data_IF_895254012810
#
_entry.id   IF_895254012810
#
_cell.length_a   1.000
_cell.length_b   1.000
_cell.length_c   1.000
_cell.angle_alpha   90.00
_cell.angle_beta   90.00
_cell.angle_gamma   90.00
#
_symmetry.space_group_name_H-M   'P 1'
#
loop_
_entity.id
_entity.type
_entity.pdbx_description
1 polymer ?
#
# COMPACT_ATOMS: atom_id res chain seq x y z
N UNK A 1 23.37 -6.10 -17.80
CA UNK A 1 23.09 -5.22 -16.50
C UNK A 1 21.88 -4.78 -15.79
N UNK A 2 21.60 -3.63 -16.58
CA UNK A 2 20.18 -3.04 -16.09
C UNK A 2 19.54 -3.57 -16.03
N UNK A 3 18.57 -4.36 -16.22
CA UNK A 3 17.69 -5.64 -16.32
C UNK A 3 17.49 -5.92 -14.99
N UNK A 4 18.71 -6.38 -14.20
CA UNK A 4 18.48 -7.46 -13.20
C UNK A 4 18.26 -6.31 -12.20
N UNK A 5 19.07 -4.94 -12.10
CA UNK A 5 19.57 -4.07 -11.27
C UNK A 5 17.75 -2.94 -10.94
N UNK A 6 17.09 -2.59 -12.09
CA UNK A 6 15.95 -2.35 -12.09
C UNK A 6 14.74 -3.93 -11.44
N UNK A 7 14.98 -4.93 -12.05
CA UNK A 7 14.13 -6.27 -11.53
C UNK A 7 14.05 -5.95 -9.78
N UNK A 8 15.49 -6.14 -9.31
CA UNK A 8 16.08 -5.80 -8.09
C UNK A 8 15.41 -4.72 -7.11
N UNK A 9 15.29 -3.64 -7.58
CA UNK A 9 14.43 -2.17 -7.19
C UNK A 9 13.13 -2.44 -7.21
N UNK A 10 12.49 -3.35 -8.20
CA UNK A 10 11.45 -3.23 -8.50
C UNK A 10 10.51 -4.45 -7.18
N UNK A 11 11.46 -5.57 -6.96
CA UNK A 11 11.08 -6.55 -5.77
C UNK A 11 11.33 -5.88 -4.52
N UNK A 12 12.54 -4.90 -4.40
CA UNK A 12 12.32 -3.70 -2.66
C UNK A 12 11.12 -3.67 -3.13
N UNK A 13 10.63 -2.49 -3.58
CA UNK A 13 9.92 -1.56 -3.81
C UNK A 13 8.31 -2.06 -3.44
N UNK A 14 7.99 -3.72 -3.97
CA UNK A 14 6.86 -4.24 -3.79
C UNK A 14 6.76 -4.95 -2.34
N UNK A 15 8.26 -5.18 -2.20
CA UNK A 15 8.07 -5.82 -0.97
C UNK A 15 7.69 -4.81 0.61
N UNK A 16 7.86 -3.39 -0.16
CA UNK A 16 7.85 -2.26 1.16
C UNK A 16 6.90 -1.81 1.20
N UNK A 17 5.90 -1.92 0.22
CA UNK A 17 4.50 -1.75 -0.22
C UNK A 17 3.26 -2.54 0.19
N UNK A 18 4.21 -3.83 -0.14
CA UNK A 18 3.01 -4.87 0.43
C UNK A 18 3.33 -4.90 2.38
N UNK A 19 4.67 -4.88 3.17
CA UNK A 19 4.39 -4.40 4.11
C UNK A 19 3.58 -3.29 4.76
N UNK A 20 3.78 -2.48 3.94
CA UNK A 20 2.67 -0.84 4.27
C UNK A 20 1.44 -1.53 4.58
N UNK A 21 0.58 -1.92 2.96
CA UNK A 21 -0.58 -2.47 3.46
C UNK A 21 -0.64 -3.37 4.46
N UNK A 22 -0.47 -4.30 4.80
CA UNK A 22 -0.54 -5.11 5.78
C UNK A 22 -0.60 -4.63 7.22
N UNK A 23 0.50 -3.21 7.42
CA UNK A 23 1.19 -2.85 8.92
C UNK A 23 -0.69 -1.73 8.78
N UNK A 24 -1.17 -1.11 7.91
CA UNK A 24 -2.20 -0.13 8.29
C UNK A 24 -3.46 -0.82 8.35
N UNK A 25 -3.89 -1.48 8.22
CA UNK A 25 -4.78 -2.53 8.05
C UNK A 25 -4.66 -3.37 9.77
N UNK A 26 -3.78 -3.12 10.46
CA UNK A 26 -3.50 -3.91 12.11
C UNK A 26 -3.38 -2.23 12.55
N UNK A 27 -3.24 -1.37 12.07
CA UNK A 27 -3.26 0.17 12.56
C UNK A 27 -4.78 0.89 13.13
N UNK A 28 -5.68 0.40 12.02
CA UNK A 28 -7.09 0.60 11.93
C UNK A 28 -7.70 -0.53 12.76
N UNK A 29 -7.29 -1.68 13.19
CA UNK A 29 -7.74 -2.47 14.53
C UNK A 29 -7.79 -2.03 15.80
N UNK A 30 -6.70 -1.51 15.88
CA UNK A 30 -5.63 -0.98 17.12
C UNK A 30 -6.39 0.60 17.62
N UNK A 31 -7.04 1.07 16.40
CA UNK A 31 -7.78 2.58 16.37
C UNK A 31 -9.07 2.41 16.85
N UNK A 32 -9.49 1.25 16.39
CA UNK A 32 -11.17 0.79 16.95
C UNK A 32 -11.24 0.30 18.03
N UNK A 33 -9.98 -0.32 18.50
CA UNK A 33 -9.69 -0.92 19.85
C UNK A 33 -9.95 -0.09 20.82
N UNK A 34 -9.00 1.32 20.94
CA UNK A 34 -8.99 2.51 21.49
C UNK A 34 -10.45 2.67 21.64
N UNK A 35 -11.29 3.04 20.38
CA UNK A 35 -12.52 3.26 20.68
C UNK A 35 -13.10 3.17 22.06
N UNK A 36 -13.07 1.69 22.19
CA UNK A 36 -14.00 1.33 23.39
C UNK A 36 -13.43 1.80 25.03
N UNK A 37 -12.45 2.05 25.05
CA UNK A 37 -11.18 2.41 26.49
C UNK A 37 -12.35 3.96 27.03
N UNK A 38 -11.93 3.99 28.34
CA UNK A 38 -12.57 5.30 28.71
C UNK A 38 -11.77 6.53 28.18
N UNK A 39 -12.24 7.41 28.74
CA UNK A 39 -11.37 8.54 29.12
C UNK A 39 -10.92 8.83 30.00
N UNK A 40 -9.04 9.58 29.65
CA UNK A 40 -8.63 10.22 28.44
C UNK A 40 -7.93 9.22 28.02
N UNK A 41 -7.65 8.20 28.20
CA UNK A 41 -6.82 7.20 27.60
C UNK A 41 -7.25 6.93 25.56
N UNK A 42 -8.38 7.07 25.43
CA UNK A 42 -9.02 6.61 24.13
C UNK A 42 -8.34 7.97 23.35
N UNK A 43 -8.52 9.40 23.49
CA UNK A 43 -7.91 10.46 23.02
C UNK A 43 -6.93 10.83 22.70
N UNK A 44 -6.02 10.10 23.48
CA UNK A 44 -4.39 10.21 23.25
C UNK A 44 -4.21 8.75 22.50
N UNK A 45 -4.74 7.73 22.48
CA UNK A 45 -4.05 7.06 21.98
C UNK A 45 -4.70 7.03 20.31
N UNK A 46 -6.27 7.50 19.97
CA UNK A 46 -6.56 7.74 18.97
C UNK A 46 -5.45 8.65 18.21
N UNK A 47 -5.43 10.02 18.87
CA UNK A 47 -4.36 10.55 18.04
C UNK A 47 -3.03 9.93 17.57
N UNK A 48 -2.44 9.20 18.80
CA UNK A 48 -1.50 8.26 18.33
C UNK A 48 -1.62 7.38 17.03
N UNK A 49 -2.82 7.06 16.84
CA UNK A 49 -2.77 5.86 16.02
C UNK A 49 -2.73 6.41 14.40
N UNK A 50 -3.44 7.34 14.36
CA UNK A 50 -3.79 8.24 13.36
C UNK A 50 -1.92 9.40 13.00
N UNK A 51 -1.86 9.76 13.79
CA UNK A 51 -0.04 10.24 13.50
C UNK A 51 0.65 9.21 12.79
N UNK A 52 0.42 7.81 13.19
CA UNK A 52 1.93 6.46 12.92
C UNK A 52 1.11 6.25 11.70
N UNK A 53 -0.33 6.25 11.45
CA UNK A 53 -0.92 5.74 10.37
C UNK A 53 -0.80 6.69 8.83
N UNK A 54 -0.61 8.08 9.47
CA UNK A 54 -0.45 8.63 8.21
C UNK A 54 0.88 9.33 8.16
N UNK A 55 1.91 9.04 8.61
CA UNK A 55 3.53 8.73 8.81
C UNK A 55 3.30 7.18 7.77
N UNK A 56 3.31 6.31 8.21
CA UNK A 56 3.13 4.94 7.33
C UNK A 56 2.86 5.15 5.90
N UNK A 57 1.79 5.79 5.99
CA UNK A 57 0.82 5.90 4.43
C UNK A 57 1.52 6.63 3.25
N UNK A 58 1.81 7.77 4.01
CA UNK A 58 2.06 8.88 3.11
C UNK A 58 3.38 8.60 2.49
N UNK A 59 4.45 8.57 3.86
CA UNK A 59 5.73 8.24 3.97
C UNK A 59 6.47 7.03 2.99
N UNK A 60 5.79 6.19 3.64
CA UNK A 60 6.56 4.78 3.39
C UNK A 60 5.32 4.17 1.98
N UNK A 61 3.95 4.05 1.77
CA UNK A 61 2.97 3.22 1.36
C UNK A 61 3.04 3.54 -0.64
N UNK A 62 2.67 5.05 0.15
CA UNK A 62 2.55 5.60 -1.16
C UNK A 62 3.77 5.74 -2.40
N UNK A 63 4.45 6.45 -1.64
CA UNK A 63 5.72 5.94 -2.49
C UNK A 63 6.77 5.18 -2.95
N UNK A 64 6.53 3.79 -2.13
CA UNK A 64 6.84 2.52 -2.72
C UNK A 64 5.83 2.17 -3.58
N UNK A 65 4.29 2.12 -3.51
CA UNK A 65 3.57 2.21 -4.60
C UNK A 65 4.08 2.76 -6.20
N UNK A 66 4.38 4.00 -6.33
CA UNK A 66 4.38 5.05 -7.19
C UNK A 66 6.03 4.19 -7.35
N UNK A 67 6.81 4.19 -7.08
CA UNK A 67 7.89 3.80 -7.63
C UNK A 67 8.32 2.25 -7.69
N UNK A 68 7.43 1.69 -7.29
CA UNK A 68 6.67 -0.15 -7.58
C UNK A 68 6.14 0.02 -9.44
N UNK A 69 5.58 1.46 -9.17
CA UNK A 69 4.50 0.93 -10.80
C UNK A 69 5.84 2.13 -11.91
N UNK A 70 6.58 2.68 -11.00
CA UNK A 70 7.63 3.52 -12.07
C UNK A 70 8.62 1.88 -12.88
N UNK A 71 9.33 1.22 -11.98
CA UNK A 71 10.27 -0.03 -12.21
C UNK A 71 8.94 -0.94 -12.93
N UNK A 72 8.21 -1.26 -12.78
CA UNK A 72 7.49 -2.23 -13.40
C UNK A 72 7.46 -1.91 -15.00
N UNK A 73 6.80 -0.17 -15.46
CA UNK A 73 6.69 -0.09 -16.87
C UNK A 73 8.43 0.29 -17.26
N UNK A 74 9.40 0.90 -16.72
CA UNK A 74 10.59 0.47 -17.06
C UNK A 74 11.27 -0.90 -17.54
N UNK A 75 10.51 -1.66 -16.60
CA UNK A 75 10.78 -3.04 -17.05
C UNK A 75 10.46 -4.08 -18.32
N UNK A 76 9.02 -2.91 -18.74
CA UNK A 76 8.08 -3.84 -19.78
C UNK A 76 8.69 -2.84 -21.00
N UNK A 77 9.71 -1.72 -20.94
CA UNK A 77 9.85 -1.08 -21.97
C UNK A 77 11.28 -1.06 -22.74
N UNK A 78 11.88 -1.73 -21.43
CA UNK A 78 13.49 -2.74 -22.05
C UNK A 78 13.69 -3.63 -23.27
N UNK A 79 12.69 -4.47 -23.45
CA UNK A 79 13.02 -5.62 -24.61
C UNK A 79 12.09 -4.82 -26.06
N UNK A 80 12.78 -4.91 -26.76
CA UNK A 80 11.57 -4.04 -27.94
C UNK A 80 10.72 -5.45 -28.35
N UNK A 81 9.68 -4.58 -28.70
CA UNK A 81 8.56 -5.49 -29.44
C UNK A 81 7.39 -6.21 -28.51
N UNK A 82 6.98 -5.57 -27.41
CA UNK A 82 5.88 -6.01 -26.39
C UNK A 82 5.49 -7.54 -26.16
N UNK A 83 6.28 -8.27 -26.32
CA UNK A 83 6.66 -9.65 -26.14
C UNK A 83 5.76 -10.29 -25.15
N UNK A 84 6.17 -9.53 -24.12
CA UNK A 84 5.94 -9.67 -22.31
C UNK A 84 3.97 -9.60 -22.23
N UNK A 85 3.89 -8.68 -23.19
CA UNK A 85 2.09 -8.28 -22.99
C UNK A 85 1.22 -9.99 -23.83
N UNK A 86 2.04 -10.06 -25.06
CA UNK A 86 1.31 -11.63 -25.31
C UNK A 86 1.23 -12.43 -24.55
N UNK A 87 2.28 -12.81 -23.73
CA UNK A 87 2.05 -13.98 -22.49
C UNK A 87 1.07 -13.62 -21.36
N UNK A 88 0.38 -14.84 -21.48
CA UNK A 88 -0.51 -15.14 -20.25
C UNK A 88 -0.33 -14.86 -19.05
N UNK A 89 0.92 -15.51 -18.63
CA UNK A 89 1.59 -15.12 -17.07
C UNK A 89 1.44 -13.51 -17.07
N UNK A 90 1.95 -12.71 -17.86
CA UNK A 90 2.01 -11.24 -17.62
C UNK A 90 0.32 -10.80 -17.38
N UNK A 91 -0.15 -10.99 -18.20
CA UNK A 91 -1.88 -10.80 -17.85
C UNK A 91 -2.36 -11.02 -17.01
N UNK A 92 -2.27 -12.25 -16.04
CA UNK A 92 -2.28 -12.24 -15.13
C UNK A 92 -1.94 -11.75 -14.14
N UNK A 93 0.02 -11.81 -13.85
CA UNK A 93 0.11 -10.90 -13.03
C UNK A 93 -0.10 -9.41 -12.80
N UNK A 94 -0.40 -8.83 -14.12
CA UNK A 94 -1.16 -7.65 -14.26
C UNK A 94 -2.54 -7.39 -13.30
N UNK A 95 -3.12 -8.57 -13.64
CA UNK A 95 -4.62 -8.54 -12.87
C UNK A 95 -4.25 -8.92 -11.50
N UNK A 96 -3.39 -9.12 -10.97
CA UNK A 96 -3.10 -9.43 -9.42
C UNK A 96 -2.29 -7.86 -8.80
N UNK A 97 -1.87 -7.10 -9.48
CA UNK A 97 -1.48 -5.76 -9.39
C UNK A 97 -2.82 -4.91 -9.52
N UNK A 98 -4.11 -4.88 -10.36
CA UNK A 98 -4.32 -4.35 -10.36
C UNK A 98 -5.96 -4.65 -8.67
N UNK A 99 -5.97 -6.26 -8.55
CA UNK A 99 -6.29 -6.47 -7.51
C UNK A 99 -5.86 -5.67 -6.03
N UNK A 100 -4.10 -5.85 -6.20
CA UNK A 100 -3.65 -4.95 -5.11
C UNK A 100 -4.06 -3.65 -5.42
N UNK A 101 -3.90 -2.80 -6.41
CA UNK A 101 -3.83 -1.58 -5.91
C UNK A 101 -5.73 -1.04 -6.09
N UNK A 102 -6.75 -2.14 -5.94
CA UNK A 102 -7.70 -1.92 -5.62
C UNK A 102 -7.96 -1.99 -4.05
N UNK A 103 -6.79 -3.00 -3.80
CA UNK A 103 -7.17 -3.07 -1.84
C UNK A 103 -6.24 -1.69 -1.66
N UNK A 104 -5.43 -1.02 -1.90
CA UNK A 104 -4.96 -0.26 -1.22
C UNK A 104 -5.62 0.96 -1.78
N UNK A 105 -6.60 1.23 -2.46
CA UNK A 105 -7.49 2.42 -2.52
C UNK A 105 -8.73 1.84 -1.74
N UNK A 106 -9.24 0.52 -1.08
CA UNK A 106 -9.88 0.45 0.16
C UNK A 106 -8.87 0.67 1.35
N UNK A 107 -8.13 0.73 1.18
CA UNK A 107 -7.40 0.84 2.88
C UNK A 107 -7.25 2.85 2.47
N UNK A 108 -6.77 3.16 1.33
CA UNK A 108 -7.24 4.90 1.36
C UNK A 108 -8.34 5.72 1.69
N UNK A 109 -9.60 4.75 1.83
CA UNK A 109 -10.66 4.96 2.07
C UNK A 109 -11.19 5.33 3.43
N UNK A 110 -10.31 4.06 4.21
CA UNK A 110 -10.63 3.39 5.64
C UNK A 110 -9.70 4.94 6.23
N UNK A 111 -8.65 5.20 5.43
CA UNK A 111 -7.99 6.06 6.32
C UNK A 111 -8.45 7.59 6.27
N UNK A 112 -8.79 7.95 5.22
CA UNK A 112 -9.87 8.69 5.21
C UNK A 112 -10.93 9.25 6.09
N UNK A 113 -11.65 8.04 6.58
CA UNK A 113 -12.57 8.20 7.34
C UNK A 113 -11.87 8.05 8.40
N UNK A 114 -10.94 7.63 8.69
CA UNK A 114 -9.97 7.48 10.40
C UNK A 114 -9.49 8.87 10.49
N UNK A 115 -9.27 9.36 9.55
CA UNK A 115 -8.71 10.97 10.00
C UNK A 115 -9.55 12.29 9.98
N UNK A 116 -11.15 11.81 9.81
CA UNK A 116 -12.14 12.29 9.83
C UNK A 116 -12.83 12.20 11.35
N UNK A 117 -12.38 11.53 12.18
CA UNK A 117 -12.69 10.86 13.82
C UNK A 117 -13.64 9.81 13.61
N UNK A 118 -14.26 8.98 12.01
CA UNK A 118 -15.12 7.80 11.86
C UNK A 118 -14.79 6.41 11.47
N UNK A 119 -14.22 5.62 11.90
CA UNK A 119 -14.06 4.05 11.41
C UNK A 119 -15.37 3.37 11.43
N UNK A 120 -15.69 3.12 9.67
CA UNK A 120 -16.59 2.46 9.65
C UNK A 120 -16.07 1.11 9.44
N UNK A 121 -15.92 -0.01 10.39
CA UNK A 121 -15.34 -1.03 10.11
C UNK A 121 -16.75 -1.67 10.08
N UNK A 122 -17.10 -2.52 9.23
CA UNK A 122 -18.22 -3.23 8.70
C UNK A 122 -17.98 -4.75 9.22
#
# INVERSE_FOLDING_TARGET
>A
MEYLTVKSLHIIFVTTWFAGIFYIIRLFIYYKEAEEKSEPERSILQKQYTLMSKRLWYIITWPSAILTTIFAVWMLLIPPGNVYLTQTWMLIKLGFVAALYAYHWSCQVMFNQMSKGYLKVS
#
